data_IF_507466006041
#
_entry.id   IF_507466006041
#
_cell.length_a   1.000
_cell.length_b   1.000
_cell.length_c   1.000
_cell.angle_alpha   90.00
_cell.angle_beta   90.00
_cell.angle_gamma   90.00
#
_symmetry.space_group_name_H-M   'P 1'
#
loop_
_entity.id
_entity.type
_entity.pdbx_description
1 polymer ?
#
# COMPACT_ATOMS: atom_id res chain seq x y z
N UNK A 1 38.34 -47.93 26.92
CA UNK A 1 38.30 -47.01 25.93
C UNK A 1 37.05 -47.01 25.79
N UNK A 2 36.23 -45.72 25.28
CA UNK A 2 34.59 -45.95 25.78
C UNK A 2 34.69 -45.17 24.21
N UNK A 3 33.73 -45.77 23.29
CA UNK A 3 33.36 -45.16 22.04
C UNK A 3 32.05 -44.89 21.99
N UNK A 4 31.68 -43.57 21.79
CA UNK A 4 30.52 -42.88 22.29
C UNK A 4 29.87 -42.70 20.67
N UNK A 5 28.57 -43.14 19.95
CA UNK A 5 28.17 -42.55 18.84
C UNK A 5 26.88 -41.95 18.76
N UNK A 6 26.72 -41.01 18.07
CA UNK A 6 25.07 -39.86 18.01
C UNK A 6 24.63 -41.05 17.31
N UNK A 7 23.61 -41.38 18.08
CA UNK A 7 22.01 -42.04 17.38
C UNK A 7 21.04 -40.71 16.91
N UNK A 8 20.88 -40.55 15.52
CA UNK A 8 20.12 -39.58 14.93
C UNK A 8 20.61 -38.24 14.64
N UNK A 9 21.98 -38.42 13.85
CA UNK A 9 22.59 -37.24 13.85
C UNK A 9 22.13 -36.32 12.31
N UNK A 10 22.17 -37.50 11.60
CA UNK A 10 21.71 -37.53 10.12
C UNK A 10 20.42 -36.65 9.76
N UNK A 11 18.89 -37.26 10.55
CA UNK A 11 17.82 -36.64 10.75
C UNK A 11 17.91 -35.41 11.33
N UNK A 12 18.51 -35.07 12.12
CA UNK A 12 18.57 -33.57 13.02
C UNK A 12 19.80 -32.92 11.90
N UNK A 13 20.84 -33.28 11.22
CA UNK A 13 21.27 -32.71 9.75
C UNK A 13 20.48 -32.18 9.37
N UNK A 14 19.42 -33.24 8.79
CA UNK A 14 18.34 -32.86 7.75
C UNK A 14 17.42 -31.96 7.71
N UNK A 15 17.02 -32.12 8.97
CA UNK A 15 16.23 -30.82 9.53
C UNK A 15 16.41 -29.67 9.68
N UNK A 16 17.61 -29.70 10.23
CA UNK A 16 18.63 -28.18 10.32
C UNK A 16 18.89 -27.72 9.10
N UNK A 17 19.30 -28.41 7.92
CA UNK A 17 19.12 -27.93 6.03
C UNK A 17 17.93 -27.66 5.71
N UNK A 18 16.65 -27.87 5.97
CA UNK A 18 15.66 -27.94 5.96
C UNK A 18 14.63 -26.87 6.03
N UNK A 19 15.00 -26.85 7.54
CA UNK A 19 14.67 -25.45 8.11
C UNK A 19 14.33 -23.71 7.90
N UNK A 20 15.67 -23.21 6.71
CA UNK A 20 15.43 -22.13 6.12
C UNK A 20 14.55 -21.98 5.09
N UNK A 21 14.11 -23.40 4.20
CA UNK A 21 13.22 -23.54 3.13
C UNK A 21 11.85 -23.54 3.87
N UNK A 22 11.46 -24.41 4.65
CA UNK A 22 9.93 -23.97 5.73
C UNK A 22 9.81 -23.16 6.03
N UNK A 23 10.89 -22.13 6.78
CA UNK A 23 10.47 -21.12 7.29
C UNK A 23 10.28 -19.61 6.53
N UNK A 24 10.95 -20.05 5.43
CA UNK A 24 10.80 -19.11 3.81
C UNK A 24 8.94 -18.92 3.52
N UNK A 25 8.84 -20.53 3.47
CA UNK A 25 7.47 -20.78 2.50
C UNK A 25 6.34 -20.03 3.74
N UNK A 26 6.29 -20.74 4.56
CA UNK A 26 5.42 -20.21 5.57
C UNK A 26 5.43 -18.60 6.10
N UNK A 27 6.48 -17.72 6.00
CA UNK A 27 6.65 -16.27 5.68
C UNK A 27 5.95 -15.63 4.52
N UNK A 28 6.28 -16.30 3.18
CA UNK A 28 5.93 -16.34 1.74
C UNK A 28 4.35 -16.17 2.02
N UNK A 29 3.79 -16.83 2.53
CA UNK A 29 2.59 -17.03 2.61
C UNK A 29 1.65 -16.04 3.61
N UNK A 30 2.29 -15.78 4.56
CA UNK A 30 1.56 -14.66 5.57
C UNK A 30 2.10 -13.58 4.82
N UNK A 31 3.05 -13.22 4.23
CA UNK A 31 3.16 -11.85 3.55
C UNK A 31 1.84 -11.69 2.46
N UNK A 32 2.01 -13.04 1.33
CA UNK A 32 1.00 -13.22 0.54
C UNK A 32 -0.88 -12.49 1.41
N UNK A 33 -0.82 -13.08 2.74
CA UNK A 33 -1.97 -12.72 2.97
C UNK A 33 -1.89 -11.33 3.56
N UNK A 34 -1.10 -11.03 4.11
CA UNK A 34 -0.87 -9.60 4.69
C UNK A 34 -1.14 -8.54 3.91
N UNK A 35 -0.39 -8.76 2.67
CA UNK A 35 -0.87 -7.86 1.78
C UNK A 35 -1.85 -7.06 0.87
N UNK A 36 -2.86 -8.41 1.12
CA UNK A 36 -4.18 -8.66 0.33
C UNK A 36 -4.94 -8.24 1.65
N UNK A 37 -4.77 -8.02 3.00
CA UNK A 37 -5.53 -7.29 4.14
C UNK A 37 -5.06 -5.79 4.12
N UNK A 38 -3.93 -5.31 3.80
CA UNK A 38 -3.30 -3.75 3.66
C UNK A 38 -3.64 -3.78 2.74
N UNK A 39 -4.02 -3.91 1.25
CA UNK A 39 -4.91 -3.56 0.37
C UNK A 39 -5.84 -3.31 0.57
N UNK A 40 -6.79 -4.36 1.18
CA UNK A 40 -8.65 -4.17 1.34
C UNK A 40 -8.73 -2.99 2.40
N UNK A 41 -7.71 -3.09 3.53
CA UNK A 41 -7.80 -1.84 4.60
C UNK A 41 -7.59 -0.56 3.96
N UNK A 42 -6.78 -0.30 2.80
CA UNK A 42 -6.89 1.34 2.49
C UNK A 42 -7.72 1.21 1.62
N UNK A 43 -8.24 0.30 0.54
CA UNK A 43 -9.43 0.24 0.27
C UNK A 43 -10.74 1.02 1.00
N UNK A 44 -11.13 0.09 2.36
CA UNK A 44 -12.45 -0.01 2.68
C UNK A 44 -12.28 1.42 3.64
N UNK A 45 -11.39 1.16 4.54
CA UNK A 45 -11.17 2.37 5.59
C UNK A 45 -10.61 3.66 4.87
N UNK A 46 -9.62 3.68 4.42
CA UNK A 46 -8.75 5.31 4.19
C UNK A 46 -9.46 5.90 2.90
N UNK A 47 -9.49 5.17 2.16
CA UNK A 47 -10.15 5.61 0.95
C UNK A 47 -12.03 5.84 0.65
N UNK A 48 -12.39 5.25 1.44
CA UNK A 48 -13.66 5.54 1.75
C UNK A 48 -14.70 6.23 2.64
N UNK A 49 -14.01 6.53 3.94
CA UNK A 49 -14.40 7.80 4.54
C UNK A 49 -13.51 8.33 5.90
N UNK A 50 -12.43 7.27 6.09
CA UNK A 50 -11.35 7.93 6.97
C UNK A 50 -10.61 8.93 6.64
N UNK A 51 -9.55 8.90 5.43
CA UNK A 51 -8.42 10.14 5.16
C UNK A 51 -9.43 10.29 3.45
N UNK A 52 -9.70 9.97 2.19
CA UNK A 52 -10.41 10.45 1.50
C UNK A 52 -12.04 9.88 0.93
N UNK A 53 -12.75 10.71 0.39
CA UNK A 53 -13.88 10.41 0.24
C UNK A 53 -13.95 9.71 -1.19
N UNK A 54 -14.56 8.64 -1.66
CA UNK A 54 -14.78 8.10 -2.97
C UNK A 54 -15.49 9.30 -3.83
N UNK A 55 -14.76 9.74 -5.01
CA UNK A 55 -15.35 10.77 -5.96
C UNK A 55 -15.73 9.66 -7.10
N UNK A 56 -14.91 8.82 -7.84
CA UNK A 56 -15.37 8.47 -8.85
C UNK A 56 -14.67 6.92 -9.22
N UNK A 57 -14.04 6.96 -7.77
CA UNK A 57 -13.37 5.84 -7.57
C UNK A 57 -12.05 4.99 -7.94
N UNK A 58 -11.32 6.20 -8.86
CA UNK A 58 -10.31 5.78 -10.12
C UNK A 58 -9.33 5.23 -8.94
N UNK A 59 -8.95 6.15 -7.82
CA UNK A 59 -7.53 5.74 -7.25
C UNK A 59 -7.60 4.73 -6.29
N UNK A 60 -9.11 4.15 -6.03
CA UNK A 60 -9.23 2.93 -4.90
C UNK A 60 -9.40 2.08 -5.77
N UNK A 61 -9.06 2.11 -7.41
CA UNK A 61 -9.47 0.72 -8.13
C UNK A 61 -7.95 0.40 -8.48
N UNK A 62 -6.96 1.62 -8.64
CA UNK A 62 -6.09 2.01 -8.97
C UNK A 62 -4.67 1.12 -7.13
N UNK A 63 -5.31 0.90 -6.53
CA UNK A 63 -4.62 0.33 -5.01
C UNK A 63 -4.24 -1.31 -6.06
N UNK A 64 -2.65 -1.42 -6.09
CA UNK A 64 -2.26 -3.12 -6.62
C UNK A 64 -1.52 -3.22 -5.14
N UNK A 65 -1.27 -4.99 -5.18
CA UNK A 65 -0.67 -5.48 -4.54
C UNK A 65 0.49 -6.34 -5.55
N UNK A 66 1.86 -6.41 -4.93
CA UNK A 66 2.99 -7.23 -5.24
C UNK A 66 3.75 -8.28 -4.21
N UNK A 67 4.12 -9.14 -4.49
CA UNK A 67 4.91 -9.76 -3.55
C UNK A 67 6.28 -9.70 -4.87
N UNK A 68 6.77 -9.60 -3.90
CA UNK A 68 8.61 -10.06 -4.84
C UNK A 68 9.09 -10.68 -3.32
N UNK A 69 9.91 -12.05 -4.19
CA UNK A 69 10.43 -13.07 -3.57
C UNK A 69 11.69 -12.89 -4.05
N UNK A 70 12.71 -12.52 -3.78
CA UNK A 70 14.65 -12.75 -3.91
C UNK A 70 14.83 -14.00 -3.32
N UNK A 71 16.59 -13.90 -3.53
CA UNK A 71 16.87 -15.21 -2.72
C UNK A 71 16.85 -14.93 -1.29
N UNK A 72 17.33 -13.63 -1.13
CA UNK A 72 17.60 -13.63 0.66
C UNK A 72 16.22 -12.81 1.28
N UNK A 73 15.07 -12.76 0.68
CA UNK A 73 14.15 -11.39 1.30
C UNK A 73 12.90 -11.64 0.64
N UNK A 74 11.88 -11.33 1.23
CA UNK A 74 10.15 -11.50 0.61
C UNK A 74 9.67 -10.13 0.98
N UNK A 75 9.31 -9.60 0.19
CA UNK A 75 8.81 -8.00 0.43
C UNK A 75 7.45 -8.29 -0.35
N UNK A 76 6.06 -8.16 0.14
CA UNK A 76 4.86 -7.38 0.42
C UNK A 76 4.86 -5.94 -0.22
N UNK A 77 4.31 -5.66 -1.56
CA UNK A 77 4.21 -3.78 -1.35
C UNK A 77 3.26 -3.70 -2.09
N UNK A 78 2.61 -2.78 -1.76
CA UNK A 78 0.73 -2.12 -1.76
C UNK A 78 1.29 -0.67 -2.45
N UNK A 79 0.65 -0.16 -3.86
CA UNK A 79 0.71 0.71 -4.28
C UNK A 79 -0.30 1.18 -5.33
N UNK A 80 0.14 2.26 -5.78
CA UNK A 80 -0.94 2.91 -6.80
C UNK A 80 -0.39 4.22 -7.88
N UNK A 81 -0.46 3.52 -9.04
CA UNK A 81 -0.36 4.08 -10.24
C UNK A 81 -0.26 5.37 -11.16
N UNK A 82 -1.45 5.89 -9.94
CA UNK A 82 -2.20 7.37 -10.14
C UNK A 82 -1.24 8.14 -9.89
N UNK A 83 -0.94 9.10 -10.80
CA UNK A 83 0.27 10.34 -10.45
C UNK A 83 -0.65 11.20 -9.23
N UNK A 84 -1.66 11.31 -9.19
CA UNK A 84 -2.38 12.28 -8.57
C UNK A 84 -2.34 11.76 -6.63
N UNK A 85 -2.31 10.62 -6.70
CA UNK A 85 -2.50 9.82 -5.59
C UNK A 85 -1.01 9.80 -4.63
N UNK A 86 0.17 10.05 -5.33
CA UNK A 86 0.80 10.54 -4.62
C UNK A 86 1.17 12.31 -4.21
N UNK A 87 0.49 13.03 -4.53
CA UNK A 87 0.14 14.34 -4.15
C UNK A 87 -1.17 14.10 -3.24
N UNK A 88 -2.22 13.47 -3.10
CA UNK A 88 -2.85 13.11 -1.94
C UNK A 88 -1.61 12.65 -0.75
N UNK A 89 -1.33 11.32 -0.60
CA UNK A 89 -0.73 10.54 0.47
C UNK A 89 0.51 11.93 1.00
N UNK A 90 1.35 12.59 0.47
CA UNK A 90 2.12 13.24 1.41
C UNK A 90 1.79 15.04 1.09
N UNK A 91 0.84 15.67 0.81
CA UNK A 91 0.70 16.56 -0.17
C UNK A 91 1.19 17.32 -1.11
N UNK A 92 0.54 18.33 -1.42
CA UNK A 92 1.91 19.18 -2.23
C UNK A 92 1.10 20.75 -1.91
N UNK A 93 2.91 21.27 -1.89
CA UNK A 93 2.81 22.80 -2.08
C UNK A 93 3.80 23.56 -3.74
N UNK A 94 3.31 22.49 -4.33
CA UNK A 94 3.92 23.00 -5.66
C UNK A 94 3.66 24.10 -6.74
N UNK A 95 3.89 25.00 -7.25
CA UNK A 95 3.38 25.32 -8.91
C UNK A 95 2.91 24.99 -9.30
N UNK A 96 2.02 24.36 -10.03
CA UNK A 96 1.41 24.05 -11.51
C UNK A 96 0.84 24.60 -12.40
N UNK A 97 1.46 23.93 -13.65
CA UNK A 97 0.90 25.07 -14.42
C UNK A 97 -0.33 24.28 -14.97
N UNK A 98 -1.87 24.71 -15.21
CA UNK A 98 -3.21 24.63 -15.49
C UNK A 98 -3.53 24.45 -16.88
N UNK A 99 -3.37 23.54 -17.85
CA UNK A 99 -3.33 24.39 -19.44
C UNK A 99 -4.81 24.53 -19.50
N UNK A 100 -5.17 25.45 -21.09
CA UNK A 100 -6.30 26.11 -21.14
C UNK A 100 -7.29 25.25 -21.07
N UNK A 101 -8.67 24.85 -20.93
CA UNK A 101 -9.70 24.15 -20.67
C UNK A 101 -10.75 24.97 -20.79
N UNK A 102 -11.82 24.17 -21.18
CA UNK A 102 -13.01 25.36 -21.22
C UNK A 102 -13.72 24.38 -19.94
N UNK A 103 -14.61 25.85 -18.92
CA UNK A 103 -15.05 25.16 -17.90
C UNK A 103 -16.66 25.74 -17.92
N UNK A 104 -17.81 25.12 -17.21
CA UNK A 104 -18.88 25.12 -17.46
C UNK A 104 -18.71 26.55 -15.75
N UNK A 105 -19.32 27.75 -16.42
CA UNK A 105 -19.90 28.59 -15.38
C UNK A 105 -20.52 29.19 -14.75
N UNK A 106 -20.99 28.19 -13.29
CA UNK A 106 -22.66 28.40 -12.83
C UNK A 106 -22.83 29.53 -11.87
N UNK A 107 -21.75 30.06 -11.83
CA UNK A 107 -21.64 31.31 -10.61
C UNK A 107 -21.00 32.56 -11.18
N UNK A 108 -21.14 33.75 -11.41
CA UNK A 108 -20.38 34.93 -11.82
C UNK A 108 -20.41 36.08 -10.52
N UNK A 109 -19.44 36.51 -10.01
CA UNK A 109 -19.62 38.01 -8.91
C UNK A 109 -19.99 37.01 -7.64
N UNK A 110 -19.96 35.85 -7.43
CA UNK A 110 -20.75 35.41 -6.00
C UNK A 110 -22.15 35.01 -6.34
N UNK A 111 -22.76 35.45 -7.33
CA UNK A 111 -24.39 35.36 -7.99
C UNK A 111 -24.16 33.81 -8.77
N UNK A 112 -25.29 33.22 -8.32
CA UNK A 112 -25.54 31.76 -9.58
C UNK A 112 -26.32 32.48 -10.82
N UNK A 113 -26.08 31.81 -11.83
CA UNK A 113 -26.10 32.21 -13.06
C UNK A 113 -27.50 31.43 -13.21
N UNK A 114 -28.41 31.99 -13.99
CA UNK A 114 -30.10 31.22 -14.37
C UNK A 114 -29.54 30.28 -15.61
N UNK A 115 -28.83 31.29 -16.77
CA UNK A 115 -28.47 29.93 -17.68
C UNK A 115 -26.58 29.94 -17.47
N UNK A 116 -26.41 28.72 -17.14
CA UNK A 116 -24.72 28.35 -17.11
C UNK A 116 -24.08 28.76 -18.05
N UNK A 117 -22.77 28.83 -18.37
CA UNK A 117 -22.08 29.68 -19.32
C UNK A 117 -20.77 28.83 -19.64
N UNK A 118 -20.72 28.30 -20.98
CA UNK A 118 -19.25 27.77 -21.28
C UNK A 118 -18.07 28.21 -21.29
N UNK A 119 -17.18 28.81 -21.02
CA UNK A 119 -16.22 29.72 -21.02
C UNK A 119 -14.75 29.57 -21.11
N UNK A 120 -13.64 29.59 -21.63
CA UNK A 120 -12.00 29.58 -21.55
C UNK A 120 -11.75 30.00 -20.78
N UNK A 121 -10.85 28.83 -19.90
CA UNK A 121 -10.22 29.31 -18.56
C UNK A 121 -8.41 28.91 -18.86
N UNK A 122 -7.96 30.10 -19.83
CA UNK A 122 -6.69 30.40 -20.51
C UNK A 122 -5.31 29.46 -18.70
N UNK A 123 -4.73 28.97 -19.94
CA UNK A 123 -3.67 28.44 -19.62
C UNK A 123 -3.04 29.54 -18.02
N UNK A 124 -2.57 28.88 -17.03
CA UNK A 124 -2.03 29.87 -16.00
C UNK A 124 -1.42 28.66 -14.96
N UNK A 125 -0.45 29.58 -13.81
CA UNK A 125 0.35 28.94 -12.63
C UNK A 125 -0.90 29.23 -11.26
N UNK A 126 -0.67 27.97 -10.58
CA UNK A 126 -1.26 27.67 -9.83
C UNK A 126 -0.57 26.83 -9.08
N UNK A 127 -0.84 28.05 -7.37
CA UNK A 127 0.08 27.20 -6.35
C UNK A 127 -0.61 26.08 -5.75
N UNK A 128 -0.14 24.83 -5.81
CA UNK A 128 -1.21 23.68 -5.43
C UNK A 128 -1.02 24.14 -3.88
N UNK A 129 -1.98 24.03 -3.14
CA UNK A 129 -1.91 24.39 -1.44
C UNK A 129 -2.53 22.95 -0.98
N UNK A 130 -2.31 21.63 -1.28
CA UNK A 130 -2.66 20.39 -1.04
C UNK A 130 -2.27 19.89 0.30
N UNK A 131 -2.97 19.61 1.16
CA UNK A 131 -2.71 18.85 2.54
C UNK A 131 -2.63 17.85 2.53
N UNK A 132 -1.68 16.68 3.35
CA UNK A 132 -1.52 15.48 3.56
C UNK A 132 -2.41 15.19 3.85
N UNK A 133 -2.80 13.86 2.91
CA UNK A 133 -3.86 12.75 3.52
C UNK A 133 -2.87 11.45 3.01
N UNK A 134 -2.28 11.10 4.28
CA UNK A 134 -1.90 9.80 4.29
C UNK A 134 -3.12 8.96 4.15
N UNK A 135 -2.85 7.49 3.36
CA UNK A 135 -3.52 6.26 3.07
C UNK A 135 -2.84 4.82 3.00
N UNK A 136 -1.41 5.35 2.41
CA UNK A 136 -1.09 4.13 2.54
C UNK A 136 -0.38 3.84 3.81
N UNK A 137 0.66 4.87 3.83
CA UNK A 137 0.92 5.08 5.29
C UNK A 137 0.91 4.95 6.29
N UNK A 138 -0.25 5.69 6.91
CA UNK A 138 -1.01 5.11 7.50
C UNK A 138 -1.93 3.73 7.96
N UNK A 139 -2.44 3.37 6.77
CA UNK A 139 -2.73 1.81 6.72
C UNK A 139 -1.78 0.58 7.59
N UNK A 140 -0.36 1.32 6.77
CA UNK A 140 0.55 0.06 7.53
C UNK A 140 1.23 0.32 8.76
N UNK A 141 0.89 1.83 9.45
CA UNK A 141 1.07 1.95 10.73
C UNK A 141 0.12 1.25 11.53
N UNK A 142 -0.89 1.37 11.05
CA UNK A 142 -2.53 0.67 11.91
C UNK A 142 -1.94 -0.64 11.79
N UNK A 143 -1.94 -1.51 10.66
CA UNK A 143 -1.40 -2.54 10.66
C UNK A 143 -0.03 -3.27 11.40
N UNK A 144 0.80 -2.62 11.30
CA UNK A 144 2.44 -2.73 12.06
C UNK A 144 1.88 -4.23 13.43
N UNK A 145 1.41 -4.01 14.08
CA UNK A 145 1.43 -4.42 15.47
C UNK A 145 0.58 -6.22 15.04
N UNK A 146 -0.35 -6.28 13.96
CA UNK A 146 -0.74 -7.56 13.11
C UNK A 146 0.46 -8.12 12.26
N UNK A 147 1.01 -7.21 11.47
CA UNK A 147 1.76 -7.65 10.60
C UNK A 147 2.72 -8.44 11.64
N UNK A 148 3.74 -8.14 12.34
CA UNK A 148 4.74 -8.39 13.29
C UNK A 148 4.33 -9.82 13.86
N UNK A 149 3.11 -9.67 14.29
CA UNK A 149 2.61 -10.83 15.04
C UNK A 149 2.62 -12.04 13.90
N UNK A 150 1.96 -11.62 12.96
CA UNK A 150 1.34 -12.72 12.49
C UNK A 150 2.82 -13.47 11.31
N UNK A 151 4.16 -12.26 11.26
CA UNK A 151 5.16 -13.06 11.03
C UNK A 151 6.03 -13.94 11.73
N UNK A 152 6.01 -13.44 12.68
CA UNK A 152 6.72 -14.10 14.37
C UNK A 152 5.78 -15.39 13.98
N UNK A 153 4.32 -15.55 14.04
CA UNK A 153 4.19 -16.58 14.48
C UNK A 153 4.02 -17.77 13.15
N UNK A 154 4.32 -17.14 11.85
CA UNK A 154 4.72 -17.82 10.27
C UNK A 154 5.98 -18.30 10.45
N UNK A 155 7.01 -17.80 10.76
CA UNK A 155 8.12 -18.24 11.38
C UNK A 155 8.71 -19.20 12.59
N UNK A 156 7.88 -19.30 13.50
CA UNK A 156 7.79 -19.83 14.34
C UNK A 156 7.32 -21.51 14.24
N UNK A 157 6.26 -21.48 12.91
CA UNK A 157 5.55 -22.74 12.67
C UNK A 157 6.50 -23.24 11.43
N UNK A 158 6.96 -22.68 10.77
CA UNK A 158 8.40 -22.75 9.89
C UNK A 158 9.43 -23.91 10.95
N UNK A 159 9.39 -23.50 11.77
CA UNK A 159 10.86 -23.96 12.53
C UNK A 159 10.14 -25.40 13.15
N UNK A 160 8.89 -25.68 13.60
CA UNK A 160 7.99 -26.48 14.21
C UNK A 160 8.34 -28.16 13.04
N UNK A 161 8.02 -27.92 11.82
CA UNK A 161 7.75 -28.45 10.44
C UNK A 161 9.34 -29.39 10.37
#
# INVERSE_FOLDING_TARGET
MIDGYVVGDKEVARRFRALPDGVRSRVTDSIGRLILRLQRKVMQDKLTGQVLKVRTGTLRRSIDQRLVTDSDSVSGIVSTNVKYGKAHEYGSNKTVTVREHLRLVKKAWGKELKHPVWATVKAHSMKQNLPERSFLRSALADMKPEIIADLNKAAAEGIKQ
#
